data_IF_424370658378
#
_entry.id   IF_424370658378
#
_cell.length_a   1.000
_cell.length_b   1.000
_cell.length_c   1.000
_cell.angle_alpha   90.00
_cell.angle_beta   90.00
_cell.angle_gamma   90.00
#
_symmetry.space_group_name_H-M   'P 1'
#
loop_
_entity.id
_entity.type
_entity.pdbx_description
1 polymer ?
#
# COMPACT_ATOMS: atom_id res chain seq x y z
N UNK A 1 -7.40 19.05 41.66
CA UNK A 1 -6.62 19.49 40.31
C UNK A 1 -6.17 18.90 39.60
N UNK A 2 -4.91 18.16 39.70
CA UNK A 2 -4.09 17.04 39.23
C UNK A 2 -5.28 15.83 38.75
N UNK A 3 -5.88 15.99 39.53
CA UNK A 3 -6.80 14.30 39.23
C UNK A 3 -7.05 14.60 38.05
N UNK A 4 -8.46 16.10 37.94
CA UNK A 4 -8.76 16.63 36.68
C UNK A 4 -7.80 16.55 35.53
N UNK A 5 -6.99 16.89 35.71
CA UNK A 5 -6.19 17.36 34.06
C UNK A 5 -5.31 16.05 33.82
N UNK A 6 -5.62 14.75 34.71
CA UNK A 6 -5.41 13.34 34.16
C UNK A 6 -6.31 12.93 33.62
N UNK A 7 -7.60 12.68 34.05
CA UNK A 7 -9.04 12.66 33.70
C UNK A 7 -9.10 13.42 32.30
N UNK A 8 -9.05 14.72 32.17
CA UNK A 8 -8.92 15.67 30.62
C UNK A 8 -7.99 15.01 29.79
N UNK A 9 -6.79 14.72 30.34
CA UNK A 9 -5.65 13.82 29.38
C UNK A 9 -5.96 12.71 28.79
N UNK A 10 -7.04 12.11 29.57
CA UNK A 10 -7.18 10.41 29.50
C UNK A 10 -8.32 10.71 28.76
N UNK A 11 -9.27 11.73 28.86
CA UNK A 11 -10.46 11.72 27.70
C UNK A 11 -10.49 12.11 26.55
N UNK A 12 -9.19 13.17 26.59
CA UNK A 12 -8.90 14.09 25.40
C UNK A 12 -8.22 12.64 24.71
N UNK A 13 -7.43 11.79 24.73
CA UNK A 13 -6.76 10.84 24.00
C UNK A 13 -7.86 9.79 23.91
N UNK A 14 -8.75 9.68 24.17
CA UNK A 14 -9.91 8.61 23.98
C UNK A 14 -10.49 9.49 22.72
N UNK A 15 -10.59 10.47 22.26
CA UNK A 15 -11.16 11.31 21.44
C UNK A 15 -10.18 11.76 19.85
N UNK A 16 -8.81 11.35 20.15
CA UNK A 16 -8.72 11.35 18.72
C UNK A 16 -7.75 10.25 17.77
N UNK A 17 -8.80 9.14 18.43
CA UNK A 17 -8.99 7.96 17.75
C UNK A 17 -9.46 8.43 16.47
N UNK A 18 -9.52 7.98 15.03
CA UNK A 18 -10.56 8.65 13.81
C UNK A 18 -11.15 7.00 13.70
N UNK A 19 -12.06 6.94 13.93
CA UNK A 19 -13.00 5.12 13.55
C UNK A 19 -14.00 5.56 12.20
N UNK A 20 -13.52 4.27 11.55
CA UNK A 20 -14.41 4.36 10.15
C UNK A 20 -15.61 3.66 10.15
N UNK A 21 -16.39 3.36 11.66
CA UNK A 21 -17.46 2.73 12.24
C UNK A 21 -18.52 2.93 11.53
N UNK A 22 -19.18 1.97 10.25
CA UNK A 22 -20.19 2.19 9.56
C UNK A 22 -19.66 2.94 7.83
N UNK A 23 -18.53 3.04 7.51
CA UNK A 23 -17.88 3.32 6.77
C UNK A 23 -17.93 3.12 5.86
N UNK A 24 -18.49 2.74 4.61
CA UNK A 24 -18.67 1.57 2.94
C UNK A 24 -17.74 2.31 2.41
N UNK A 25 -17.46 1.28 1.22
CA UNK A 25 -16.93 1.31 0.24
C UNK A 25 -17.38 0.69 -0.84
N UNK A 26 -17.48 1.35 -1.80
CA UNK A 26 -18.60 1.45 -3.11
C UNK A 26 -18.01 1.17 -3.87
N UNK A 27 -17.86 0.13 -5.09
CA UNK A 27 -17.37 -0.20 -6.42
C UNK A 27 -18.84 0.86 -7.47
N UNK A 28 -18.51 1.62 -8.03
CA UNK A 28 -18.90 2.65 -9.20
C UNK A 28 -18.61 2.29 -10.52
N UNK A 29 -19.27 2.04 -11.12
CA UNK A 29 -19.15 1.78 -12.76
C UNK A 29 -19.95 2.58 -13.76
N UNK A 30 -19.19 3.87 -13.96
CA UNK A 30 -19.61 4.41 -15.11
C UNK A 30 -19.71 4.49 -16.14
N UNK A 31 -20.58 4.45 -16.84
CA UNK A 31 -21.17 3.87 -18.25
C UNK A 31 -20.81 4.63 -19.55
N UNK A 32 -20.84 5.93 -19.50
CA UNK A 32 -20.16 6.94 -20.14
C UNK A 32 -19.49 8.36 -19.36
N UNK A 33 -18.83 8.96 -20.28
CA UNK A 33 -18.16 10.08 -20.05
C UNK A 33 -19.36 11.19 -19.38
N UNK A 34 -20.35 11.25 -18.54
CA UNK A 34 -21.20 11.83 -18.41
C UNK A 34 -21.18 11.70 -16.91
N UNK A 35 -21.56 10.42 -16.64
CA UNK A 35 -21.32 9.43 -15.54
C UNK A 35 -20.05 10.03 -14.57
N UNK A 36 -19.22 9.92 -15.00
CA UNK A 36 -17.68 10.56 -14.89
C UNK A 36 -17.96 11.76 -14.45
N UNK A 37 -18.30 12.66 -15.34
CA UNK A 37 -18.57 13.88 -14.44
C UNK A 37 -19.20 14.10 -13.25
N UNK A 38 -20.52 13.44 -13.60
CA UNK A 38 -21.07 13.51 -12.49
C UNK A 38 -20.73 13.20 -10.89
N UNK A 39 -19.06 11.99 -11.47
CA UNK A 39 -18.76 11.49 -10.26
C UNK A 39 -17.61 12.58 -9.36
N UNK A 40 -16.92 13.16 -10.89
CA UNK A 40 -16.07 14.41 -10.60
C UNK A 40 -16.33 15.50 -9.70
N UNK A 41 -17.78 15.68 -10.09
CA UNK A 41 -18.30 16.85 -9.36
C UNK A 41 -19.00 16.14 -7.97
N UNK A 42 -19.06 15.28 -7.50
CA UNK A 42 -19.35 14.63 -6.71
C UNK A 42 -18.22 14.75 -5.68
N UNK A 43 -16.95 14.49 -6.38
CA UNK A 43 -15.45 14.61 -5.53
C UNK A 43 -14.94 15.67 -5.22
N UNK A 44 -15.79 16.52 -6.24
CA UNK A 44 -15.59 18.24 -6.07
C UNK A 44 -15.99 18.59 -4.42
N UNK A 45 -17.35 17.78 -3.63
CA UNK A 45 -17.65 18.16 -2.36
C UNK A 45 -17.53 18.05 -1.41
N UNK A 46 -16.63 18.85 -0.80
CA UNK A 46 -15.74 18.70 0.08
C UNK A 46 -16.55 18.19 1.51
N UNK A 47 -17.84 18.95 1.92
CA UNK A 47 -18.62 18.65 3.22
C UNK A 47 -18.76 17.89 3.90
N UNK A 48 -18.75 16.58 2.09
CA UNK A 48 -19.42 15.03 2.09
C UNK A 48 -17.78 14.31 2.77
N UNK A 49 -16.76 14.73 3.07
CA UNK A 49 -15.46 14.00 3.28
C UNK A 49 -15.24 12.60 2.33
N UNK A 50 -15.58 13.05 1.83
CA UNK A 50 -15.37 11.52 0.15
C UNK A 50 -14.12 11.40 0.26
N UNK A 51 -13.64 10.18 0.28
CA UNK A 51 -12.32 9.60 0.14
C UNK A 51 -12.47 8.24 -1.26
N UNK A 52 -11.94 8.85 -2.68
CA UNK A 52 -11.52 8.15 -3.84
C UNK A 52 -10.03 6.98 -3.50
N UNK A 53 -10.45 5.82 -3.55
CA UNK A 53 -9.62 4.99 -3.69
C UNK A 53 -9.20 4.90 -4.98
N UNK A 54 -10.13 4.57 -6.22
CA UNK A 54 -9.70 5.02 -7.21
C UNK A 54 -10.09 6.36 -8.07
N UNK A 55 -9.89 7.40 -8.44
CA UNK A 55 -10.30 8.51 -9.19
C UNK A 55 -11.53 8.05 -10.66
N UNK A 56 -12.35 8.99 -10.32
CA UNK A 56 -13.24 9.16 -12.04
C UNK A 56 -12.09 9.36 -13.07
N UNK A 57 -11.58 8.48 -13.98
CA UNK A 57 -10.70 9.04 -15.05
C UNK A 57 -11.36 8.36 -16.03
N UNK A 58 -12.38 7.48 -16.58
CA UNK A 58 -13.05 7.27 -17.32
C UNK A 58 -13.82 5.93 -17.40
N UNK A 59 -15.47 5.98 -18.26
CA UNK A 59 -16.14 4.94 -18.38
C UNK A 59 -15.30 3.30 -18.10
N UNK A 60 -14.59 3.40 -18.82
CA UNK A 60 -13.40 1.94 -18.65
C UNK A 60 -13.42 1.49 -17.10
N UNK A 61 -12.94 2.57 -16.44
CA UNK A 61 -11.88 1.87 -15.50
C UNK A 61 -13.20 2.03 -14.20
N UNK A 62 -13.23 0.98 -13.38
CA UNK A 62 -14.52 1.13 -11.90
C UNK A 62 -13.57 2.38 -10.98
N UNK A 63 -14.48 3.02 -10.25
CA UNK A 63 -14.66 4.18 -9.09
C UNK A 63 -14.33 3.40 -7.68
N UNK A 64 -13.59 3.24 -7.05
CA UNK A 64 -13.63 2.50 -5.54
C UNK A 64 -13.67 3.70 -4.59
N UNK A 65 -14.78 3.80 -3.87
CA UNK A 65 -15.20 5.38 -2.99
C UNK A 65 -15.21 4.83 -1.36
N UNK A 66 -14.64 5.58 -0.60
CA UNK A 66 -15.25 5.41 1.03
C UNK A 66 -15.85 6.47 1.08
N UNK A 67 -16.90 6.23 1.35
CA UNK A 67 -18.08 6.67 2.41
C UNK A 67 -18.44 7.48 3.88
N UNK A 68 -18.06 8.20 4.91
CA UNK A 68 -18.33 8.46 6.30
C UNK A 68 -19.98 8.01 6.38
N UNK A 69 -19.49 7.50 7.46
CA UNK A 69 -21.37 6.57 7.76
C UNK A 69 -22.50 7.58 7.84
N UNK A 70 -22.35 8.69 8.24
CA UNK A 70 -23.35 9.86 7.93
C UNK A 70 -23.58 10.13 6.44
N UNK A 71 -23.10 9.82 5.44
CA UNK A 71 -23.19 10.52 3.85
C UNK A 71 -23.55 9.47 3.23
N UNK A 72 -23.69 7.90 3.95
CA UNK A 72 -23.63 7.06 2.77
C UNK A 72 -25.24 6.71 2.17
N UNK A 73 -26.06 7.13 3.12
CA UNK A 73 -27.39 7.74 2.43
C UNK A 73 -27.55 8.47 1.55
N UNK A 74 -27.02 9.98 1.94
CA UNK A 74 -26.73 11.17 1.20
C UNK A 74 -26.13 10.25 -0.59
N UNK A 75 -25.16 9.89 -0.69
CA UNK A 75 -24.38 9.21 -1.55
C UNK A 75 -25.43 8.46 -2.41
N UNK A 76 -26.10 7.70 -2.48
CA UNK A 76 -26.69 6.28 -2.51
C UNK A 76 -27.84 7.18 -3.08
N UNK A 77 -28.53 7.96 -2.70
CA UNK A 77 -29.44 8.65 -2.97
C UNK A 77 -28.99 9.43 -3.94
N UNK A 78 -28.14 10.25 -4.66
CA UNK A 78 -27.44 10.80 -5.30
C UNK A 78 -27.09 9.79 -6.79
N UNK A 79 -26.05 8.90 -6.28
CA UNK A 79 -25.84 7.78 -7.02
C UNK A 79 -27.18 7.38 -7.72
N UNK A 80 -28.50 6.75 -7.58
CA UNK A 80 -29.73 6.13 -7.74
C UNK A 80 -30.24 7.43 -8.38
N UNK A 81 -30.69 8.80 -8.49
CA UNK A 81 -31.18 9.91 -8.86
C UNK A 81 -30.34 9.50 -10.06
N UNK A 82 -29.38 9.45 -10.46
CA UNK A 82 -28.38 9.32 -12.11
C UNK A 82 -28.70 8.75 -12.30
N UNK A 83 -28.87 7.03 -11.99
CA UNK A 83 -29.38 5.94 -12.48
C UNK A 83 -27.31 5.39 -12.69
N UNK A 84 -26.94 5.67 -11.71
CA UNK A 84 -25.42 5.29 -11.80
C UNK A 84 -25.39 3.84 -11.06
N UNK A 85 -24.82 3.05 -11.57
CA UNK A 85 -24.92 1.46 -10.67
C UNK A 85 -23.86 1.36 -9.79
N UNK A 86 -24.11 1.33 -8.61
CA UNK A 86 -22.42 0.68 -7.40
C UNK A 86 -22.68 -0.63 -6.78
N UNK A 87 -22.06 -1.28 -6.67
CA UNK A 87 -22.05 -2.69 -5.31
C UNK A 87 -20.89 -1.99 -4.44
N UNK A 88 -21.66 -2.93 -3.06
CA UNK A 88 -21.13 -2.41 -1.80
C UNK A 88 -20.00 -3.63 -1.71
N UNK A 89 -18.48 -3.04 -1.83
CA UNK A 89 -16.99 -3.46 -1.99
C UNK A 89 -16.57 -3.95 -0.56
N UNK A 90 -17.07 -3.24 0.44
CA UNK A 90 -16.80 -3.44 2.25
C UNK A 90 -17.83 -2.49 3.04
N UNK A 91 -18.66 -3.47 3.41
CA UNK A 91 -20.02 -3.11 4.13
C UNK A 91 -19.76 -2.36 5.22
N UNK A 92 -18.69 -2.93 5.82
CA UNK A 92 -18.04 -1.72 7.28
C UNK A 92 -16.68 -1.46 7.39
N UNK A 93 -16.36 -0.85 7.11
CA UNK A 93 -14.40 -0.60 7.18
C UNK A 93 -13.94 -0.47 8.24
N UNK A 94 -13.90 -0.37 9.15
CA UNK A 94 -14.01 -0.81 10.99
C UNK A 94 -13.83 -2.00 10.95
N UNK A 95 -14.86 -3.15 10.69
CA UNK A 95 -14.27 -4.39 10.85
C UNK A 95 -13.27 -4.99 10.10
N UNK A 96 -12.90 -4.63 9.20
CA UNK A 96 -11.77 -4.75 8.21
C UNK A 96 -10.20 -4.63 9.20
N UNK A 97 -10.43 -3.55 9.40
CA UNK A 97 -8.90 -2.73 10.16
C UNK A 97 -8.65 -3.61 11.82
N UNK A 98 -10.13 -3.76 12.18
CA UNK A 98 -9.83 -4.15 13.60
C UNK A 98 -9.61 -5.85 13.78
N UNK A 99 -10.10 -6.16 12.54
CA UNK A 99 -9.17 -7.89 11.94
C UNK A 99 -7.74 -7.84 11.70
N UNK A 100 -7.34 -6.37 11.15
CA UNK A 100 -6.00 -5.80 10.58
C UNK A 100 -5.09 -6.52 11.95
N UNK A 101 -5.91 -5.16 12.49
CA UNK A 101 -4.99 -4.57 14.26
C UNK A 101 -4.42 -6.19 14.53
N UNK A 102 -5.74 -7.04 14.99
CA UNK A 102 -5.60 -8.18 16.09
C UNK A 102 -4.79 -9.28 14.89
N UNK A 103 -4.31 -9.46 14.02
CA UNK A 103 -3.42 -10.15 12.99
C UNK A 103 -2.63 -9.40 13.53
N UNK A 104 -1.92 -8.54 13.44
CA UNK A 104 -0.69 -7.71 13.66
C UNK A 104 -0.31 -8.30 15.11
N UNK A 105 -0.67 -7.87 15.73
CA UNK A 105 -0.32 -7.99 17.56
C UNK A 105 -0.52 -9.43 17.58
N UNK A 106 -0.94 -10.54 17.15
CA UNK A 106 -0.76 -12.22 17.41
C UNK A 106 0.37 -12.48 16.30
N UNK A 107 0.62 -11.69 15.49
CA UNK A 107 2.10 -12.10 14.78
C UNK A 107 3.04 -11.25 15.76
N UNK A 108 3.10 -10.01 16.25
CA UNK A 108 4.00 -9.89 16.81
C UNK A 108 4.47 -10.58 17.98
N UNK A 109 3.35 -11.36 18.65
CA UNK A 109 3.43 -12.00 19.69
C UNK A 109 4.03 -13.21 19.54
N UNK A 110 3.68 -13.48 18.57
CA UNK A 110 4.81 -15.31 17.47
C UNK A 110 6.14 -14.43 17.52
N UNK A 111 6.63 -13.61 16.76
CA UNK A 111 7.89 -13.10 16.64
C UNK A 111 8.32 -12.75 17.72
N UNK A 112 8.19 -12.33 18.97
CA UNK A 112 9.05 -12.54 20.44
C UNK A 112 8.97 -13.67 20.77
N UNK A 113 8.15 -14.49 20.44
CA UNK A 113 7.94 -16.06 21.02
C UNK A 113 9.43 -16.70 20.01
N UNK A 114 9.08 -16.53 18.98
CA UNK A 114 10.36 -17.14 18.27
C UNK A 114 11.43 -16.74 17.11
N UNK A 115 11.59 -15.26 18.27
CA UNK A 115 13.17 -14.23 17.62
C UNK A 115 13.03 -14.23 16.23
N UNK A 116 11.93 -14.48 15.27
CA UNK A 116 12.22 -14.77 13.71
C UNK A 116 10.98 -13.44 13.16
N UNK A 117 11.52 -12.70 12.14
CA UNK A 117 11.01 -11.77 11.64
C UNK A 117 9.70 -12.63 10.68
N UNK A 118 8.44 -12.02 11.10
CA UNK A 118 7.57 -12.84 10.23
C UNK A 118 6.57 -11.92 8.73
N UNK A 119 7.95 -11.90 7.63
CA UNK A 119 7.47 -11.27 6.39
C UNK A 119 5.94 -11.24 5.86
N UNK A 120 5.19 -12.49 6.47
CA UNK A 120 3.29 -12.61 6.15
C UNK A 120 2.38 -11.56 6.80
N UNK A 121 3.33 -10.85 7.41
CA UNK A 121 2.20 -9.40 8.29
C UNK A 121 2.99 -8.29 7.76
N UNK A 122 2.12 -7.30 8.65
CA UNK A 122 2.37 -5.89 8.52
C UNK A 122 3.05 -5.63 9.82
N UNK A 123 4.36 -4.43 9.78
CA UNK A 123 4.94 -4.14 11.03
C UNK A 123 4.80 -2.61 11.11
N UNK A 124 5.25 -2.39 12.13
CA UNK A 124 5.40 -1.00 12.46
C UNK A 124 7.02 -0.22 12.27
N UNK A 125 6.90 1.06 11.71
CA UNK A 125 8.08 1.17 11.36
C UNK A 125 9.46 1.28 11.94
N UNK A 126 9.59 0.85 13.58
CA UNK A 126 10.54 0.75 14.11
C UNK A 126 10.86 -0.81 13.85
N UNK A 127 9.72 -1.82 13.49
CA UNK A 127 9.78 -3.48 13.37
C UNK A 127 11.00 -3.29 11.90
N UNK A 128 10.64 -2.77 11.17
CA UNK A 128 11.05 -2.67 9.77
C UNK A 128 12.48 -2.00 9.83
N UNK A 129 12.81 -1.14 10.32
CA UNK A 129 14.05 -0.35 10.83
C UNK A 129 14.93 -1.69 11.53
N UNK A 130 14.69 -2.10 12.64
CA UNK A 130 14.91 -3.28 13.14
C UNK A 130 15.56 -4.48 12.15
N UNK A 131 14.51 -4.75 11.32
CA UNK A 131 14.57 -5.96 10.44
C UNK A 131 15.36 -5.31 9.31
N UNK A 132 15.89 -4.13 8.82
CA UNK A 132 16.69 -3.45 7.75
C UNK A 132 18.27 -3.74 8.06
N UNK A 133 18.47 -3.59 9.40
CA UNK A 133 19.50 -3.20 10.44
C UNK A 133 20.26 -4.82 10.62
N UNK A 134 18.97 -5.84 11.09
CA UNK A 134 19.71 -7.06 11.02
C UNK A 134 19.30 -7.82 9.40
N UNK A 135 18.89 -7.06 8.84
CA UNK A 135 19.55 -7.91 7.33
C UNK A 135 20.74 -7.41 7.36
N UNK A 136 21.50 -6.09 7.01
CA UNK A 136 22.75 -5.31 6.90
C UNK A 136 23.87 -6.13 8.07
N UNK A 137 23.26 -6.55 9.00
CA UNK A 137 24.49 -6.85 9.63
C UNK A 137 24.58 -8.66 9.74
N UNK A 138 23.34 -9.38 9.14
CA UNK A 138 23.13 -11.19 8.77
C UNK A 138 24.07 -11.30 7.54
N UNK A 139 24.14 -10.23 6.22
CA UNK A 139 24.41 -10.11 5.18
C UNK A 139 25.31 -9.36 4.60
N UNK A 140 26.59 -8.72 5.94
CA UNK A 140 26.81 -7.39 5.87
C UNK A 140 28.09 -7.52 4.33
N UNK A 141 28.17 -8.81 3.90
CA UNK A 141 29.64 -8.86 2.82
C UNK A 141 29.00 -8.21 1.66
N UNK A 142 27.45 -8.02 0.77
CA UNK A 142 26.69 -7.75 0.17
C UNK A 142 25.60 -6.70 0.61
N UNK A 143 25.60 -6.05 1.58
CA UNK A 143 24.13 -5.71 2.46
C UNK A 143 24.50 -4.44 3.09
N UNK A 144 24.53 -3.05 2.73
CA UNK A 144 24.79 -2.10 3.71
C UNK A 144 23.56 -0.98 3.86
N UNK A 145 23.27 -0.78 5.07
CA UNK A 145 22.44 -0.20 5.45
C UNK A 145 23.36 1.74 5.51
N UNK A 146 22.73 2.66 5.43
CA UNK A 146 22.73 3.70 5.31
C UNK A 146 21.51 5.07 5.35
N UNK A 147 21.62 6.39 5.85
CA UNK A 147 20.65 7.37 5.88
C UNK A 147 21.04 8.30 4.77
N UNK A 148 19.42 8.03 4.03
CA UNK A 148 20.07 9.42 2.05
C UNK A 148 19.39 10.79 2.90
N UNK A 149 19.06 10.74 4.23
CA UNK A 149 17.97 12.29 4.38
C UNK A 149 17.33 11.65 5.59
N UNK A 150 16.87 13.04 6.01
CA UNK A 150 15.05 12.94 7.02
C UNK A 150 13.95 13.41 6.48
N UNK A 151 12.89 12.65 6.96
CA UNK A 151 11.63 13.29 6.81
C UNK A 151 11.19 14.65 7.25
N UNK A 152 9.79 15.23 7.49
CA UNK A 152 9.45 16.44 7.29
C UNK A 152 9.23 16.36 8.80
N UNK A 153 9.14 15.43 10.05
CA UNK A 153 8.83 14.92 11.23
C UNK A 153 10.78 14.14 11.73
N UNK A 154 11.78 14.18 10.72
CA UNK A 154 12.58 14.14 11.37
C UNK A 154 13.42 12.96 11.49
N UNK A 155 12.48 11.92 11.22
CA UNK A 155 12.55 10.74 11.00
C UNK A 155 13.93 10.06 9.82
N UNK A 156 14.67 9.51 10.39
CA UNK A 156 15.94 8.76 8.78
C UNK A 156 15.06 8.45 7.96
N UNK A 157 15.79 8.77 6.81
CA UNK A 157 14.86 7.84 5.54
C UNK A 157 16.53 6.86 5.17
N UNK A 158 16.17 5.71 5.32
CA UNK A 158 16.90 4.50 5.28
C UNK A 158 17.18 4.00 3.85
N UNK A 159 18.03 3.56 3.10
CA UNK A 159 18.41 2.73 1.96
C UNK A 159 19.09 1.43 2.22
N UNK A 160 18.95 -0.27 1.47
CA UNK A 160 19.54 -0.79 1.80
C UNK A 160 20.53 -1.19 0.39
N UNK A 161 21.52 -0.94 0.15
CA UNK A 161 22.38 -1.01 -0.85
C UNK A 161 22.79 -2.60 -0.79
N UNK A 162 22.31 -2.99 -2.20
CA UNK A 162 22.92 -5.02 -1.98
C UNK A 162 24.11 -4.45 -3.62
N UNK A 163 25.29 -5.07 -3.42
CA UNK A 163 26.13 -4.82 -3.78
C UNK A 163 27.71 -5.84 -3.53
N UNK A 164 28.49 -6.49 -4.33
CA UNK A 164 29.12 -7.31 -4.26
C UNK A 164 30.50 -6.64 -4.80
N UNK A 165 30.31 -4.92 -4.14
CA UNK A 165 31.89 -4.19 -3.88
C UNK A 165 31.82 -2.96 -5.71
N UNK A 166 33.47 -3.01 -6.18
CA UNK A 166 33.65 -1.93 -7.39
C UNK A 166 33.55 -0.61 -7.18
N UNK A 167 33.73 -0.04 -8.17
CA UNK A 167 33.62 1.49 -8.35
C UNK A 167 32.47 1.79 -10.02
N UNK A 168 32.01 3.25 -9.54
CA UNK A 168 30.71 3.43 -10.40
C UNK A 168 30.50 2.38 -10.93
N UNK A 169 29.32 1.61 -10.91
CA UNK A 169 28.75 0.48 -10.52
C UNK A 169 27.46 0.96 -11.50
N UNK A 170 26.46 0.35 -12.14
CA UNK A 170 25.01 0.48 -12.64
C UNK A 170 24.56 0.27 -11.45
N UNK A 171 23.14 0.44 -11.29
CA UNK A 171 22.53 0.98 -10.64
C UNK A 171 20.86 0.74 -10.61
N UNK A 172 20.15 -0.37 -10.23
CA UNK A 172 18.53 -0.52 -9.93
C UNK A 172 18.45 0.44 -8.82
N UNK A 173 17.26 1.27 -8.79
CA UNK A 173 16.65 1.92 -8.10
C UNK A 173 15.01 1.34 -7.17
N UNK A 174 14.87 0.89 -6.15
CA UNK A 174 13.45 0.35 -5.85
C UNK A 174 12.79 0.77 -4.87
N UNK A 175 12.23 1.81 -4.61
CA UNK A 175 11.34 2.32 -3.71
C UNK A 175 9.49 1.89 -3.54
N UNK A 176 9.26 1.93 -2.12
CA UNK A 176 7.84 1.62 -2.01
C UNK A 176 7.44 2.58 -0.96
N UNK A 177 6.18 2.28 -0.82
CA UNK A 177 5.47 3.11 0.44
C UNK A 177 5.78 4.99 -0.04
N UNK A 178 5.63 5.08 -1.13
CA UNK A 178 5.40 6.55 -1.62
C UNK A 178 3.66 7.40 -1.14
N UNK A 179 2.92 6.28 -0.96
CA UNK A 179 1.91 6.67 -0.47
C UNK A 179 1.34 5.36 0.93
N UNK A 180 1.65 6.58 2.01
CA UNK A 180 1.54 5.88 3.39
C UNK A 180 0.17 4.82 3.30
N UNK A 181 -0.93 4.92 2.64
CA UNK A 181 -1.94 3.96 2.66
C UNK A 181 -1.47 2.61 2.02
N UNK A 182 -0.65 2.23 1.57
CA UNK A 182 -0.30 1.20 0.34
C UNK A 182 1.02 0.16 0.97
N UNK A 183 0.09 -0.23 2.20
CA UNK A 183 0.79 -1.10 3.08
C UNK A 183 1.63 -2.43 2.47
N UNK A 184 0.76 -2.90 1.56
CA UNK A 184 1.44 -4.25 0.91
C UNK A 184 2.70 -3.77 0.03
N UNK A 185 3.14 -2.28 -0.24
CA UNK A 185 4.53 -2.32 -1.36
C UNK A 185 5.43 -1.84 0.14
N UNK A 186 5.22 -1.08 1.63
CA UNK A 186 5.87 -1.67 1.82
C UNK A 186 7.09 -2.94 2.86
N UNK A 187 5.75 -3.69 3.05
CA UNK A 187 5.89 -5.13 3.75
C UNK A 187 6.57 -6.17 2.42
N UNK A 188 6.42 -5.85 1.28
CA UNK A 188 6.81 -6.46 -0.50
C UNK A 188 8.09 -6.58 -0.34
N UNK A 189 8.60 -4.70 -0.02
CA UNK A 189 10.05 -4.33 -0.13
C UNK A 189 10.86 -5.16 0.87
N UNK A 190 10.25 -4.99 2.07
CA UNK A 190 10.93 -5.45 3.49
C UNK A 190 11.44 -7.36 3.19
N UNK A 191 10.35 -7.92 2.10
CA UNK A 191 10.10 -9.60 1.82
C UNK A 191 11.36 -9.39 0.59
N UNK A 192 11.60 -8.80 -0.36
CA UNK A 192 12.16 -8.69 -1.61
C UNK A 192 13.87 -8.13 -1.16
N UNK A 193 13.94 -7.54 0.57
CA UNK A 193 15.45 -7.07 0.97
C UNK A 193 15.85 -8.24 1.16
N UNK A 194 15.06 -9.22 1.92
CA UNK A 194 15.37 -10.44 2.78
C UNK A 194 15.79 -11.42 1.31
N UNK A 195 14.88 -11.73 0.39
CA UNK A 195 15.61 -12.51 -0.70
C UNK A 195 16.25 -11.97 -1.62
N UNK A 196 16.74 -11.21 -2.07
CA UNK A 196 17.98 -10.56 -2.43
C UNK A 196 19.00 -11.11 -1.89
N UNK A 197 18.91 -10.72 -0.57
CA UNK A 197 19.99 -10.88 0.08
C UNK A 197 20.38 -12.45 0.78
N UNK A 198 19.58 -13.02 0.84
CA UNK A 198 19.26 -14.73 0.91
C UNK A 198 19.78 -15.41 -0.05
N UNK A 199 19.35 -14.78 -1.64
CA UNK A 199 19.35 -15.58 -2.42
C UNK A 199 21.03 -15.61 -3.68
N UNK A 200 21.92 -14.64 -3.06
CA UNK A 200 22.66 -14.36 -3.49
C UNK A 200 24.06 -15.54 -3.38
N UNK A 201 24.46 -15.60 -3.86
CA UNK A 201 25.61 -16.74 -4.26
C UNK A 201 24.31 -18.27 -3.92
N UNK A 202 23.15 -18.80 -4.44
CA UNK A 202 22.56 -19.62 -4.48
C UNK A 202 21.50 -19.55 -6.06
N UNK A 203 20.83 -18.46 -6.03
CA UNK A 203 20.35 -18.13 -7.28
C UNK A 203 20.92 -17.56 -8.36
N UNK A 204 21.29 -18.26 -9.54
CA UNK A 204 21.92 -18.07 -10.38
C UNK A 204 22.20 -16.33 -10.71
N UNK A 205 20.58 -16.36 -11.22
CA UNK A 205 19.91 -14.89 -11.95
C UNK A 205 20.30 -13.65 -11.25
N UNK A 206 20.30 -14.34 -9.67
CA UNK A 206 20.45 -13.25 -8.36
C UNK A 206 21.62 -12.53 -8.38
N UNK A 207 22.19 -13.94 -8.23
CA UNK A 207 23.96 -13.93 -8.25
C UNK A 207 24.55 -12.93 -9.70
N UNK A 208 24.34 -13.80 -10.81
CA UNK A 208 24.50 -12.61 -11.99
C UNK A 208 23.88 -11.70 -12.30
N UNK A 209 23.09 -10.85 -11.16
CA UNK A 209 22.42 -9.68 -11.70
C UNK A 209 23.31 -9.07 -10.30
N UNK A 210 23.24 -9.12 -8.96
CA UNK A 210 24.21 -8.51 -8.56
C UNK A 210 26.02 -8.60 -8.64
N UNK A 211 26.17 -9.17 -9.55
CA UNK A 211 27.79 -9.09 -10.21
C UNK A 211 27.94 -8.01 -11.05
N UNK A 212 27.02 -8.02 -12.09
CA UNK A 212 26.67 -6.40 -12.51
C UNK A 212 26.64 -5.58 -12.11
N UNK A 213 25.39 -4.98 -11.09
CA UNK A 213 25.02 -3.80 -10.75
C UNK A 213 24.75 -4.04 -9.39
N UNK A 214 24.17 -2.89 -8.76
CA UNK A 214 23.96 -2.34 -7.44
C UNK A 214 22.25 -2.32 -7.66
N UNK A 215 21.66 -2.87 -6.11
CA UNK A 215 19.97 -2.43 -5.88
C UNK A 215 20.68 -1.45 -4.81
N UNK A 216 19.62 -0.52 -5.16
CA UNK A 216 19.15 0.68 -4.19
C UNK A 216 17.76 0.39 -3.65
N UNK A 217 17.17 -0.47 -2.96
CA UNK A 217 16.08 -0.57 -2.20
C UNK A 217 15.68 0.11 -1.07
N UNK A 218 14.59 1.96 -1.08
CA UNK A 218 14.14 2.34 -0.18
C UNK A 218 12.56 1.03 0.20
N UNK A 219 12.69 0.87 1.81
CA UNK A 219 11.16 0.43 1.32
C UNK A 219 10.14 0.98 1.91
N UNK A 220 10.27 2.64 2.39
CA UNK A 220 9.23 3.64 3.00
C UNK A 220 10.14 4.59 2.78
N UNK A 221 9.22 5.07 1.77
CA UNK A 221 8.83 6.71 1.14
C UNK A 221 8.55 7.67 1.99
N UNK A 222 7.58 7.76 2.37
CA UNK A 222 6.80 8.53 3.36
C UNK A 222 6.50 8.00 4.63
N UNK A 223 7.53 8.36 5.79
CA UNK A 223 7.32 8.24 6.99
C UNK A 223 6.49 8.90 7.67
N UNK A 224 6.32 9.88 7.61
CA UNK A 224 5.63 10.75 8.72
C UNK A 224 4.00 10.53 8.67
N UNK A 225 3.73 10.17 7.61
CA UNK A 225 1.86 10.15 7.35
C UNK A 225 1.96 8.45 7.99
N UNK A 226 2.75 7.49 8.29
CA UNK A 226 3.37 5.99 8.50
C UNK A 226 2.62 5.77 10.02
N UNK A 227 3.38 7.18 10.44
CA UNK A 227 3.27 6.68 12.04
C UNK A 227 1.91 7.17 13.16
N UNK A 228 1.56 8.27 12.55
CA UNK A 228 0.71 9.24 13.15
C UNK A 228 -1.00 9.13 12.94
N UNK A 229 -1.70 8.59 12.80
CA UNK A 229 -2.88 8.44 12.29
C UNK A 229 -3.38 6.93 12.31
N UNK A 230 -4.58 6.73 12.53
CA UNK A 230 -5.22 5.26 11.82
C UNK A 230 -5.43 5.13 10.37
N UNK A 231 -4.54 4.52 10.01
CA UNK A 231 -3.86 3.52 8.36
C UNK A 231 -5.02 4.23 7.56
N UNK A 232 -5.97 4.44 7.72
CA UNK A 232 -6.91 5.60 6.38
C UNK A 232 -6.83 6.67 6.29
N UNK A 233 -7.05 7.54 7.88
CA UNK A 233 -6.84 8.55 7.34
C UNK A 233 -5.79 9.53 6.75
N UNK A 234 -4.81 8.91 6.10
CA UNK A 234 -3.46 9.42 5.13
C UNK A 234 -4.42 9.92 3.57
N UNK A 235 -5.86 9.73 3.66
CA UNK A 235 -6.33 10.06 1.99
C UNK A 235 -7.52 11.61 2.73
N UNK A 236 -7.30 11.58 4.09
CA UNK A 236 -8.69 12.66 4.13
C UNK A 236 -8.17 13.99 4.34
N UNK A 237 -8.88 14.99 3.76
CA UNK A 237 -8.12 16.19 3.47
C UNK A 237 -8.33 17.08 4.87
N UNK A 238 -7.14 17.69 5.34
CA UNK A 238 -7.19 18.08 6.61
C UNK A 238 -8.19 18.58 7.07
N UNK A 239 -8.46 18.83 8.42
CA UNK A 239 -9.75 19.49 8.69
C UNK A 239 -9.16 21.20 8.73
N UNK A 240 -10.04 22.09 8.68
CA UNK A 240 -9.73 23.74 8.71
C UNK A 240 -8.57 23.76 9.75
N UNK A 241 -7.50 24.21 9.45
CA UNK A 241 -5.91 24.43 10.51
C UNK A 241 -4.92 23.58 10.17
N UNK A 242 -5.18 22.48 9.64
CA UNK A 242 -3.63 21.74 9.18
C UNK A 242 -3.33 22.08 7.77
N UNK A 243 -2.92 23.00 7.58
CA UNK A 243 -2.25 23.12 6.23
C UNK A 243 -1.01 22.58 5.88
N UNK A 244 -0.19 21.82 6.69
CA UNK A 244 0.94 21.14 6.69
C UNK A 244 0.44 19.70 5.58
N UNK A 245 -0.61 19.36 5.17
CA UNK A 245 -0.65 17.95 4.64
C UNK A 245 -1.33 18.10 3.11
N UNK A 246 -1.38 19.11 2.28
CA UNK A 246 -1.81 19.84 1.03
C UNK A 246 -0.24 19.86 0.43
N UNK A 247 1.11 19.53 0.95
CA UNK A 247 2.19 19.64 0.49
C UNK A 247 2.79 18.39 -0.27
N UNK A 248 2.05 16.85 0.09
CA UNK A 248 1.80 15.74 -0.39
C UNK A 248 1.51 15.16 -1.96
N UNK A 249 0.99 16.23 -2.41
CA UNK A 249 0.34 15.82 -3.98
C UNK A 249 1.18 16.36 -4.78
N UNK A 250 2.60 16.68 -4.23
CA UNK A 250 3.42 17.01 -5.35
C UNK A 250 4.55 16.31 -5.56
N UNK A 251 4.95 14.80 -4.98
CA UNK A 251 5.67 14.02 -5.30
C UNK A 251 5.82 13.21 -6.10
N UNK A 252 4.60 12.67 -7.10
CA UNK A 252 4.01 11.47 -8.27
C UNK A 252 4.20 12.80 -8.84
N UNK A 253 3.54 14.45 -8.87
CA UNK A 253 3.65 15.05 -9.91
C UNK A 253 4.67 15.76 -10.43
N UNK A 254 5.34 15.59 -9.46
CA UNK A 254 6.97 16.60 -9.65
C UNK A 254 8.06 15.60 -10.47
N UNK A 255 8.15 14.89 -10.78
CA UNK A 255 8.97 13.62 -10.89
C UNK A 255 8.62 12.85 -12.47
N UNK A 256 9.37 12.92 -13.35
CA UNK A 256 9.01 11.91 -14.39
C UNK A 256 9.35 10.24 -14.57
N UNK A 257 7.65 9.60 -14.45
CA UNK A 257 7.22 8.50 -14.50
C UNK A 257 7.98 7.47 -15.55
N UNK A 258 8.90 6.99 -14.92
CA UNK A 258 9.28 5.48 -15.65
C UNK A 258 9.93 4.98 -14.49
N UNK A 259 9.25 3.17 -14.29
CA UNK A 259 10.03 1.95 -14.75
C UNK A 259 9.25 1.19 -13.32
N UNK A 260 8.29 0.29 -14.47
CA UNK A 260 7.66 -0.58 -13.78
C UNK A 260 7.51 -1.73 -14.93
N UNK A 261 8.25 -1.34 -16.22
CA UNK A 261 7.83 -2.76 -17.26
C UNK A 261 9.13 -3.67 -17.15
N UNK A 262 9.62 -3.73 -16.54
CA UNK A 262 11.23 -3.99 -16.13
C UNK A 262 10.89 -5.78 -15.61
N UNK A 263 10.24 -5.75 -14.86
CA UNK A 263 10.02 -6.97 -13.76
C UNK A 263 8.79 -7.93 -13.74
N UNK A 264 7.85 -7.40 -14.53
CA UNK A 264 6.66 -8.14 -14.97
C UNK A 264 6.95 -9.71 -15.01
N UNK A 265 8.14 -10.15 -15.83
CA UNK A 265 8.45 -11.77 -16.17
C UNK A 265 8.77 -12.58 -14.85
N UNK A 266 9.62 -11.54 -13.88
CA UNK A 266 9.78 -12.29 -12.93
C UNK A 266 9.37 -12.16 -11.51
N UNK A 267 8.09 -11.15 -11.39
CA UNK A 267 7.24 -11.59 -10.48
C UNK A 267 6.14 -12.55 -10.88
N UNK A 268 5.53 -12.54 -11.59
CA UNK A 268 4.48 -13.40 -12.27
C UNK A 268 4.30 -14.49 -11.60
N UNK A 269 5.15 -15.69 -12.36
CA UNK A 269 6.00 -17.31 -12.13
C UNK A 269 5.71 -17.46 -10.85
N UNK A 270 6.82 -16.54 -10.16
CA UNK A 270 6.69 -17.36 -8.36
C UNK A 270 5.78 -17.11 -7.54
N UNK A 271 4.71 -16.23 -7.60
CA UNK A 271 3.91 -16.21 -7.03
C UNK A 271 2.78 -17.36 -6.98
N UNK A 272 2.90 -18.20 -8.28
CA UNK A 272 1.65 -18.95 -8.46
C UNK A 272 2.49 -20.73 -7.90
N UNK A 273 3.36 -20.77 -7.67
CA UNK A 273 4.40 -22.03 -6.68
C UNK A 273 4.49 -21.92 -5.46
N UNK A 274 4.78 -21.30 -4.19
CA UNK A 274 4.40 -21.04 -3.01
C UNK A 274 3.50 -21.23 -2.18
N UNK A 275 2.06 -20.74 -2.42
CA UNK A 275 1.29 -20.93 -1.59
C UNK A 275 0.32 -21.88 -1.61
N UNK A 276 0.58 -22.73 -0.56
CA UNK A 276 -0.60 -23.68 -0.18
C UNK A 276 -1.85 -23.32 -0.31
N UNK A 277 -2.89 -24.38 -0.23
CA UNK A 277 -4.27 -24.28 -0.63
C UNK A 277 -4.81 -24.21 0.16
N UNK A 278 -5.21 -23.37 1.19
CA UNK A 278 -5.69 -22.93 2.58
C UNK A 278 -7.00 -22.19 2.46
N UNK A 279 -7.57 -21.64 3.04
CA UNK A 279 -9.15 -21.14 2.85
C UNK A 279 -9.16 -19.80 2.63
N UNK A 280 -7.71 -18.99 2.07
CA UNK A 280 -7.35 -17.66 2.07
C UNK A 280 -7.41 -17.52 0.58
N UNK A 281 -8.72 -17.84 -0.41
CA UNK A 281 -8.83 -17.67 -1.62
C UNK A 281 -9.05 -15.57 -1.90
N UNK A 282 -8.97 -15.36 -0.54
CA UNK A 282 -9.11 -13.41 -1.13
C UNK A 282 -7.74 -12.86 -1.08
N UNK A 283 -6.21 -13.51 -0.92
CA UNK A 283 -5.45 -12.87 -1.31
C UNK A 283 -4.84 -12.83 -3.01
N UNK A 284 -5.27 -13.97 -3.33
CA UNK A 284 -4.94 -14.02 -4.76
C UNK A 284 -5.33 -13.13 -5.50
N UNK A 285 -7.25 -12.43 -5.40
CA UNK A 285 -7.12 -11.35 -5.73
C UNK A 285 -7.29 -10.21 -6.08
N UNK A 286 -6.29 -9.68 -4.69
CA UNK A 286 -5.70 -8.81 -4.26
C UNK A 286 -4.37 -7.94 -5.00
N UNK A 287 -3.77 -9.43 -4.96
CA UNK A 287 -2.56 -8.61 -5.86
C UNK A 287 -2.26 -9.04 -7.15
N UNK A 288 -3.14 -9.86 -7.59
CA UNK A 288 -3.08 -10.08 -9.48
C UNK A 288 -3.87 -8.61 -9.29
N UNK A 289 -4.57 -8.20 -8.95
CA UNK A 289 -5.28 -6.71 -9.22
C UNK A 289 -4.52 -5.52 -8.99
N UNK A 290 -3.38 -5.58 -8.06
CA UNK A 290 -2.36 -4.82 -8.09
C UNK A 290 -1.46 -4.51 -8.97
N UNK A 291 -0.83 -6.29 -9.52
CA UNK A 291 -0.14 -6.53 -10.53
C UNK A 291 -0.64 -6.32 -12.08
N UNK A 292 -1.82 -5.97 -12.31
CA UNK A 292 -2.57 -5.72 -13.27
C UNK A 292 -2.37 -4.39 -13.22
N UNK A 293 -3.06 -3.79 -12.74
CA UNK A 293 -2.74 -2.24 -12.45
C UNK A 293 -1.61 -1.35 -13.03
N UNK A 294 -0.25 -2.02 -12.57
CA UNK A 294 0.49 -1.81 -12.73
C UNK A 294 1.56 -1.77 -14.03
N UNK A 295 1.20 -3.26 -15.37
CA UNK A 295 1.62 -3.27 -16.15
C UNK A 295 0.45 -3.32 -17.34
N UNK A 296 -0.55 -2.36 -17.21
CA UNK A 296 -1.24 -1.88 -18.44
C UNK A 296 -1.75 -3.53 -18.84
N UNK A 297 -1.47 -4.47 -18.72
CA UNK A 297 -2.20 -5.72 -19.43
C UNK A 297 -3.12 -6.12 -19.21
N UNK A 298 -4.75 -6.10 -19.60
CA UNK A 298 -6.02 -6.62 -20.08
C UNK A 298 -5.68 -7.87 -20.05
N UNK A 299 -6.40 -8.92 -19.08
CA UNK A 299 -6.35 -10.20 -19.03
C UNK A 299 -6.83 -10.80 -20.21
N UNK A 300 -6.17 -12.32 -21.29
CA UNK A 300 -6.51 -12.57 -21.93
C UNK A 300 -7.60 -13.39 -21.93
N UNK A 301 -8.65 -12.81 -22.84
CA UNK A 301 -10.38 -13.60 -22.80
C UNK A 301 -9.69 -15.04 -22.92
N UNK A 302 -10.53 -15.96 -22.52
CA UNK A 302 -10.21 -17.62 -22.73
C UNK A 302 -11.03 -17.99 -24.32
N UNK A 303 -10.19 -18.74 -24.85
CA UNK A 303 -10.83 -19.03 -26.12
C UNK A 303 -11.82 -19.67 -26.06
N UNK A 304 -13.57 -19.58 -27.11
CA UNK A 304 -14.30 -20.04 -27.11
C UNK A 304 -14.14 -21.28 -27.87
N UNK A 305 -14.85 -22.55 -27.34
CA UNK A 305 -14.95 -23.92 -28.05
C UNK A 305 -15.71 -23.02 -29.37
N UNK A 306 -15.15 -23.08 -30.94
CA UNK A 306 -15.21 -23.71 -31.85
C UNK A 306 -15.54 -25.16 -32.04
N UNK A 307 -16.78 -25.84 -32.46
CA UNK A 307 -17.18 -26.88 -32.68
C UNK A 307 -16.75 -27.22 -34.04
N UNK A 308 -15.93 -28.24 -34.49
CA UNK A 308 -15.92 -28.61 -35.94
C UNK A 308 -16.99 -29.59 -36.08
N UNK A 309 -17.79 -29.30 -37.41
CA UNK A 309 -18.96 -30.39 -37.68
C UNK A 309 -18.67 -30.32 -39.61
N UNK A 310 -18.19 -31.78 -40.00
CA UNK A 310 -18.03 -32.50 -41.34
C UNK A 310 -17.47 -32.00 -41.92
#
# INVERSE_FOLDING_TARGET
MKLILIFSALFGASLCLETFVGHQVLRIKARNEEEVKQLQLLESLEHLELDFWTSPSSPALPVDLRIPANNVQAVKAFLESHGIEYSILIKDLQVVLDQEKQDMANSQQRERASSTFNYGTYHSLDDIYAELDHLAYEYSDIVSKFEIGRSYENRPLYVLKFSTGGTNRRAIWIDAGIHSREWVTQASAVWIAKKIASSYGQDPSITSLLNKMDIFLQSQTLMDTCSLTPRIACGARPAPGIKAACALELIQTGTGMQVLEVLAPVIIPVLSLTMDPGPTLRWKFNLLSTLLRITGTSRPSSPSTATLSS
#
